data_IF_988710857635
#
_entry.id   IF_988710857635
#
_cell.length_a   1.000
_cell.length_b   1.000
_cell.length_c   1.000
_cell.angle_alpha   90.00
_cell.angle_beta   90.00
_cell.angle_gamma   90.00
#
_symmetry.space_group_name_H-M   'P 1'
#
loop_
_entity.id
_entity.type
_entity.pdbx_description
1 polymer ?
#
# COMPACT_ATOMS: atom_id res chain seq x y z
N UNK A 1 13.60 15.49 24.54
CA UNK A 1 12.68 14.96 25.53
C UNK A 1 13.27 15.94 26.83
N UNK A 2 12.05 16.10 26.71
CA UNK A 2 12.12 17.72 28.26
C UNK A 2 12.48 16.70 29.27
N UNK A 3 13.70 16.75 29.81
CA UNK A 3 14.07 16.15 31.13
C UNK A 3 14.05 17.26 32.45
N UNK A 4 12.85 16.74 32.98
CA UNK A 4 12.50 17.21 34.73
C UNK A 4 14.46 17.13 35.31
N UNK A 5 14.54 18.69 36.00
CA UNK A 5 15.66 18.75 36.47
C UNK A 5 15.73 18.21 37.39
N UNK A 6 16.29 16.94 38.11
CA UNK A 6 16.68 16.40 38.43
C UNK A 6 17.49 15.11 38.83
N UNK A 7 16.64 14.17 37.95
CA UNK A 7 16.63 12.48 37.52
C UNK A 7 18.19 12.55 36.42
N UNK A 8 18.65 11.49 37.11
CA UNK A 8 19.70 11.43 36.69
C UNK A 8 19.83 10.04 36.20
N UNK A 9 20.69 9.80 34.80
CA UNK A 9 20.61 8.27 34.42
C UNK A 9 21.90 7.61 35.45
N UNK A 10 21.28 6.12 35.93
CA UNK A 10 22.49 5.64 36.68
C UNK A 10 22.81 4.18 35.99
N UNK A 11 24.01 4.10 35.90
CA UNK A 11 24.77 2.93 35.26
C UNK A 11 25.53 2.44 36.39
N UNK A 12 25.03 1.31 36.65
CA UNK A 12 25.88 0.06 37.20
C UNK A 12 26.78 -0.72 35.77
N UNK A 13 28.26 -0.12 36.43
CA UNK A 13 29.62 -0.61 35.41
C UNK A 13 29.96 -1.85 35.82
N UNK A 14 30.30 -2.06 34.69
CA UNK A 14 31.11 -3.77 35.05
C UNK A 14 32.87 -3.42 36.00
N UNK A 15 33.07 -2.87 36.81
CA UNK A 15 33.95 -3.08 37.77
C UNK A 15 32.88 -2.97 38.99
N UNK A 16 31.85 -2.93 38.97
CA UNK A 16 30.93 -2.84 40.29
C UNK A 16 30.92 -1.39 40.43
N UNK A 17 31.58 -0.18 39.99
CA UNK A 17 30.88 1.24 40.09
C UNK A 17 30.02 2.05 40.15
N UNK A 18 29.03 2.81 40.40
CA UNK A 18 27.80 3.35 39.93
C UNK A 18 28.10 4.79 39.11
N UNK A 19 28.28 4.88 37.94
CA UNK A 19 28.18 6.05 37.05
C UNK A 19 26.71 6.73 37.22
N UNK A 20 26.69 7.97 37.60
CA UNK A 20 25.93 8.79 37.63
C UNK A 20 25.19 10.38 35.63
N UNK A 21 24.92 9.91 35.06
CA UNK A 21 25.28 10.58 34.16
C UNK A 21 24.03 11.61 34.04
N UNK A 22 23.98 13.17 33.87
CA UNK A 22 23.35 14.48 34.09
C UNK A 22 22.86 14.89 32.70
N UNK A 23 21.59 14.78 32.48
CA UNK A 23 21.14 14.92 30.77
C UNK A 23 20.68 16.07 30.80
N UNK A 24 20.96 17.03 32.26
CA UNK A 24 20.03 18.45 31.79
C UNK A 24 20.30 18.79 30.27
N UNK A 25 19.83 19.67 30.14
CA UNK A 25 20.12 20.27 28.54
C UNK A 25 19.75 19.50 27.33
N UNK A 26 19.96 18.58 27.23
CA UNK A 26 20.55 17.72 25.99
C UNK A 26 19.40 17.89 25.40
N UNK A 27 19.57 18.51 23.78
CA UNK A 27 18.36 18.50 22.79
C UNK A 27 17.98 17.03 22.26
N UNK A 28 19.51 16.96 21.56
CA UNK A 28 19.77 15.76 20.78
C UNK A 28 19.74 14.28 21.58
N UNK A 29 19.71 13.65 20.70
CA UNK A 29 20.49 11.79 21.12
C UNK A 29 22.02 11.86 21.07
N UNK A 30 22.35 12.84 20.13
CA UNK A 30 24.08 13.39 19.82
C UNK A 30 24.47 13.67 21.31
N UNK A 31 24.03 14.53 21.86
CA UNK A 31 24.03 15.68 23.47
C UNK A 31 23.83 13.74 24.45
N UNK A 32 23.23 13.39 24.38
CA UNK A 32 22.95 12.56 24.94
C UNK A 32 24.37 11.57 25.35
N UNK A 33 24.44 10.94 23.82
CA UNK A 33 25.65 9.77 23.62
C UNK A 33 27.34 10.59 24.43
N UNK A 34 27.16 11.92 23.96
CA UNK A 34 28.24 12.35 23.78
C UNK A 34 28.59 12.62 25.71
N UNK A 35 27.56 12.65 26.25
CA UNK A 35 27.17 13.06 27.58
C UNK A 35 27.54 11.67 28.48
N UNK A 36 26.90 10.44 27.91
CA UNK A 36 27.80 9.17 28.21
C UNK A 36 29.27 8.61 27.98
N UNK A 37 29.18 9.45 27.22
CA UNK A 37 31.10 9.16 27.22
C UNK A 37 32.01 9.75 27.55
N UNK A 38 31.51 10.94 28.16
CA UNK A 38 32.47 11.92 28.79
C UNK A 38 32.56 11.17 30.31
N UNK A 39 31.53 10.03 31.03
CA UNK A 39 31.70 9.78 32.14
C UNK A 39 33.01 9.17 32.45
N UNK A 40 33.17 8.31 31.46
CA UNK A 40 34.55 7.68 31.59
C UNK A 40 35.13 7.31 30.14
N UNK A 41 35.99 8.16 29.43
CA UNK A 41 36.30 8.14 27.90
C UNK A 41 37.06 6.87 28.03
N UNK A 42 37.13 6.25 27.12
CA UNK A 42 37.20 5.36 26.24
C UNK A 42 36.85 4.00 26.73
N UNK A 43 36.54 3.70 28.25
CA UNK A 43 35.38 2.79 28.62
C UNK A 43 34.42 2.34 28.98
N UNK A 44 34.16 3.21 28.71
CA UNK A 44 31.96 3.76 28.74
C UNK A 44 31.98 4.36 27.47
N UNK A 45 31.41 3.44 26.55
CA UNK A 45 31.00 3.62 25.56
C UNK A 45 29.59 3.72 24.87
N UNK A 46 29.00 5.02 24.61
CA UNK A 46 27.79 4.66 23.98
C UNK A 46 27.93 5.11 22.77
N UNK A 47 26.78 4.32 21.80
CA UNK A 47 26.79 4.60 20.41
C UNK A 47 25.32 4.73 19.51
N UNK A 48 25.18 4.32 18.51
CA UNK A 48 24.45 4.11 17.97
C UNK A 48 24.21 2.63 17.88
N UNK A 49 22.89 2.10 17.94
CA UNK A 49 22.82 0.22 17.34
C UNK A 49 22.95 0.64 16.00
N UNK A 50 23.48 -0.71 15.73
CA UNK A 50 23.94 -1.06 14.20
C UNK A 50 22.54 -1.42 13.29
N UNK A 51 21.83 -1.72 14.20
CA UNK A 51 19.91 -2.25 13.61
C UNK A 51 19.30 -1.49 14.37
N UNK A 52 18.41 -0.62 14.08
CA UNK A 52 17.16 0.04 14.80
C UNK A 52 17.72 1.29 15.27
N UNK A 53 17.05 2.11 16.01
CA UNK A 53 17.22 3.71 16.32
C UNK A 53 17.21 3.52 17.82
N UNK A 54 18.24 2.52 18.09
CA UNK A 54 18.43 2.33 19.85
C UNK A 54 19.63 2.95 20.25
N UNK A 55 20.02 3.44 20.98
CA UNK A 55 21.52 3.04 21.81
C UNK A 55 22.10 2.39 22.21
N UNK A 56 23.38 1.93 22.18
CA UNK A 56 23.77 1.02 22.39
C UNK A 56 24.97 1.12 23.76
N UNK A 57 25.50 0.67 24.49
CA UNK A 57 25.95 0.93 25.65
C UNK A 57 27.01 -0.25 25.66
N UNK A 58 28.17 -0.12 25.72
CA UNK A 58 29.50 -0.93 25.87
C UNK A 58 30.53 -0.19 26.99
N UNK A 59 30.84 -0.92 28.36
CA UNK A 59 31.91 -0.69 28.93
C UNK A 59 32.78 -1.88 29.41
N UNK A 60 33.93 -1.38 29.37
CA UNK A 60 35.45 -2.16 28.96
C UNK A 60 35.75 -1.61 30.80
N UNK A 61 35.28 -0.74 31.63
CA UNK A 61 36.32 -1.27 33.19
C UNK A 61 36.40 -2.30 33.60
N UNK A 62 35.71 -3.56 33.65
CA UNK A 62 35.67 -4.90 34.09
C UNK A 62 34.91 -5.91 33.81
N UNK A 63 34.64 -7.09 34.21
CA UNK A 63 34.41 -8.10 33.57
C UNK A 63 32.52 -8.60 34.13
N UNK A 64 32.09 -7.60 35.28
CA UNK A 64 31.28 -7.92 36.49
C UNK A 64 29.80 -7.73 34.96
N UNK A 65 28.80 -7.68 34.94
CA UNK A 65 27.03 -6.89 34.86
C UNK A 65 27.32 -5.71 34.74
N UNK A 66 26.99 -4.99 33.30
CA UNK A 66 26.82 -3.98 32.61
C UNK A 66 25.11 -3.69 33.33
N UNK A 67 24.81 -2.79 34.34
CA UNK A 67 22.98 -2.63 34.12
C UNK A 67 22.84 -1.04 33.97
N UNK A 68 21.53 -1.01 33.85
CA UNK A 68 21.05 0.51 34.00
C UNK A 68 19.38 0.19 34.50
N UNK A 69 19.73 1.19 35.56
CA UNK A 69 18.39 1.05 36.96
C UNK A 69 17.27 1.89 35.80
N UNK A 70 16.00 1.15 36.34
CA UNK A 70 14.77 1.88 35.63
C UNK A 70 14.34 3.32 36.07
N UNK A 71 14.10 4.44 35.35
CA UNK A 71 14.19 5.75 36.02
C UNK A 71 13.25 6.24 34.89
N UNK A 72 12.92 7.33 34.80
CA UNK A 72 12.12 8.10 33.60
C UNK A 72 12.77 9.04 32.93
N UNK A 73 14.07 8.51 32.65
CA UNK A 73 15.21 9.50 31.67
C UNK A 73 15.35 7.69 30.95
N UNK A 74 15.87 6.49 31.42
CA UNK A 74 15.87 5.00 30.79
C UNK A 74 15.31 4.35 30.20
N UNK A 75 14.01 4.96 30.66
CA UNK A 75 12.58 4.53 29.72
C UNK A 75 12.16 5.04 28.54
N UNK A 76 12.90 6.80 28.75
CA UNK A 76 12.39 7.57 27.95
C UNK A 76 13.58 7.24 26.69
N UNK A 77 14.67 7.15 26.92
CA UNK A 77 15.71 6.20 26.15
C UNK A 77 15.80 4.88 25.55
N UNK A 78 15.10 4.18 26.67
CA UNK A 78 14.96 2.86 25.93
C UNK A 78 16.28 1.55 26.47
N UNK A 79 16.91 2.88 27.31
CA UNK A 79 18.14 2.16 28.00
C UNK A 79 18.26 1.04 29.41
N UNK A 80 16.92 1.25 30.31
CA UNK A 80 16.79 0.09 31.01
C UNK A 80 16.98 -1.23 30.86
N UNK A 81 17.87 -1.64 31.80
CA UNK A 81 18.25 -3.12 31.19
C UNK A 81 19.48 -3.70 32.26
N UNK A 82 19.63 -5.01 31.91
CA UNK A 82 21.03 -5.90 32.43
C UNK A 82 21.35 -6.55 31.32
N UNK A 83 22.89 -6.32 31.09
CA UNK A 83 23.79 -6.94 30.12
C UNK A 83 24.24 -8.00 31.36
N UNK A 84 24.25 -9.34 31.19
CA UNK A 84 25.42 -10.35 32.64
C UNK A 84 26.13 -10.72 32.09
N UNK A 85 26.77 -10.98 30.51
CA UNK A 85 27.47 -11.55 30.12
C UNK A 85 29.02 -11.07 30.77
N UNK A 86 29.72 -12.22 30.76
CA UNK A 86 30.95 -12.03 31.32
C UNK A 86 32.11 -11.32 30.65
N UNK A 87 31.17 -10.98 28.71
CA UNK A 87 32.20 -10.94 27.90
C UNK A 87 32.06 -9.34 27.34
N UNK A 88 33.05 -8.14 27.69
CA UNK A 88 32.84 -6.86 26.93
C UNK A 88 32.58 -6.69 25.68
N UNK A 89 32.82 -7.65 25.19
CA UNK A 89 31.94 -7.25 23.65
C UNK A 89 30.95 -7.27 23.14
N UNK A 90 30.04 -8.05 24.61
CA UNK A 90 28.45 -7.67 24.10
C UNK A 90 27.70 -5.87 24.32
N UNK A 91 27.35 -5.47 23.93
CA UNK A 91 26.57 -4.18 24.12
C UNK A 91 25.44 -3.97 25.29
N UNK A 92 25.28 -3.64 25.65
CA UNK A 92 23.76 -3.22 26.43
C UNK A 92 23.01 -2.70 25.14
N UNK A 93 21.86 -3.05 24.81
CA UNK A 93 21.54 -2.54 23.98
C UNK A 93 19.82 -1.93 24.04
N UNK A 94 19.90 -0.43 24.20
CA UNK A 94 18.62 -0.31 24.45
C UNK A 94 17.37 -0.32 23.25
N UNK A 95 16.13 -0.43 23.67
CA UNK A 95 14.88 -0.97 22.93
C UNK A 95 14.63 0.61 22.31
N UNK A 96 14.01 1.00 21.12
CA UNK A 96 13.71 1.51 20.07
C UNK A 96 13.05 1.91 20.63
N UNK A 97 12.57 2.96 21.07
CA UNK A 97 11.79 4.35 22.02
C UNK A 97 10.76 4.80 20.98
N UNK A 98 11.30 5.15 19.73
CA UNK A 98 10.31 6.11 18.92
C UNK A 98 10.65 4.97 17.32
N UNK A 99 10.17 3.90 17.63
CA UNK A 99 9.59 2.85 15.65
C UNK A 99 9.30 4.07 15.18
N UNK A 100 9.80 4.97 14.10
CA UNK A 100 9.82 5.31 12.89
C UNK A 100 9.62 4.16 11.75
N UNK A 101 8.80 3.95 12.38
CA UNK A 101 7.93 2.28 10.73
C UNK A 101 7.38 3.11 10.02
N UNK A 102 7.86 3.12 8.69
CA UNK A 102 6.64 2.66 7.90
C UNK A 102 5.96 1.93 7.71
N UNK A 103 4.62 1.84 8.28
CA UNK A 103 3.76 0.54 8.42
C UNK A 103 3.11 0.50 6.48
N UNK A 104 4.05 -1.07 6.74
CA UNK A 104 3.53 -1.20 5.73
C UNK A 104 3.60 -3.10 5.43
N UNK A 105 2.54 -3.12 4.48
CA UNK A 105 2.74 -4.71 4.35
C UNK A 105 3.63 -5.41 4.04
N UNK A 106 4.50 -5.24 2.93
CA UNK A 106 5.82 -5.64 2.75
C UNK A 106 7.23 -5.69 3.81
N UNK A 107 6.99 -4.44 4.58
CA UNK A 107 8.25 -4.68 5.40
C UNK A 107 7.90 -5.50 6.75
N UNK A 108 6.11 -5.56 7.06
CA UNK A 108 5.94 -6.45 7.96
C UNK A 108 6.43 -7.78 7.06
N UNK A 109 6.10 -8.17 6.25
CA UNK A 109 6.66 -9.74 5.32
C UNK A 109 8.27 -9.75 5.28
N UNK A 110 9.35 -8.64 5.17
CA UNK A 110 10.79 -8.38 5.32
C UNK A 110 10.75 -8.95 6.96
N UNK A 111 10.40 -8.46 7.68
CA UNK A 111 10.63 -8.96 9.26
C UNK A 111 9.80 -9.72 9.42
N UNK A 112 9.44 -10.85 9.05
CA UNK A 112 8.70 -11.64 9.03
C UNK A 112 9.61 -13.50 8.99
N UNK A 113 10.38 -12.91 7.47
CA UNK A 113 11.41 -13.30 6.86
C UNK A 113 12.45 -13.74 7.94
N UNK A 114 12.89 -12.42 8.20
CA UNK A 114 14.16 -11.91 9.15
C UNK A 114 14.06 -12.49 10.49
N UNK A 115 12.31 -12.47 11.07
CA UNK A 115 12.62 -13.31 12.74
C UNK A 115 12.23 -14.77 12.75
N UNK A 116 12.35 -15.10 11.46
CA UNK A 116 11.90 -16.66 10.86
C UNK A 116 13.38 -17.09 10.76
N UNK A 117 14.42 -16.23 9.91
CA UNK A 117 15.65 -16.84 10.01
C UNK A 117 16.70 -16.64 11.49
N UNK A 118 16.00 -15.32 12.05
CA UNK A 118 16.95 -15.10 13.08
C UNK A 118 16.44 -16.53 14.56
N UNK A 119 15.33 -16.86 14.77
CA UNK A 119 14.44 -17.54 15.60
C UNK A 119 13.90 -16.76 16.63
N UNK A 120 14.36 -15.62 16.16
CA UNK A 120 13.61 -13.95 17.39
C UNK A 120 12.31 -14.49 17.58
N UNK A 121 11.90 -15.40 18.33
CA UNK A 121 10.26 -15.68 19.14
C UNK A 121 9.32 -14.21 19.78
N UNK A 122 10.29 -13.11 19.96
CA UNK A 122 9.68 -12.23 20.46
C UNK A 122 9.06 -11.35 19.35
N UNK A 123 9.90 -11.00 18.44
CA UNK A 123 9.83 -10.31 17.23
C UNK A 123 8.44 -10.92 16.50
N UNK A 124 8.59 -12.35 16.13
CA UNK A 124 7.49 -13.12 16.01
C UNK A 124 5.87 -12.79 16.42
N UNK A 125 5.96 -12.74 17.43
CA UNK A 125 4.64 -12.45 18.95
C UNK A 125 4.26 -10.99 18.41
N UNK A 126 5.50 -10.03 17.97
CA UNK A 126 5.11 -8.46 17.69
C UNK A 126 4.59 -8.20 16.29
N UNK A 127 4.72 -9.22 15.36
CA UNK A 127 4.04 -8.59 13.95
C UNK A 127 3.09 -9.22 13.60
N UNK A 128 2.68 -10.50 14.90
CA UNK A 128 1.62 -10.91 14.36
C UNK A 128 0.12 -10.24 14.20
N UNK A 129 -0.16 -8.98 15.05
CA UNK A 129 -0.87 -7.97 14.86
C UNK A 129 -0.46 -7.32 13.95
N UNK A 130 0.61 -6.62 13.43
CA UNK A 130 0.67 -6.63 12.52
C UNK A 130 0.44 -6.76 10.66
N UNK A 131 0.58 -8.62 10.86
CA UNK A 131 0.06 -9.22 9.77
C UNK A 131 -1.39 -9.17 9.93
N UNK A 132 -2.19 -9.21 11.06
CA UNK A 132 -3.55 -9.24 10.91
C UNK A 132 -4.32 -7.83 10.71
N UNK A 133 -3.47 -6.42 10.67
CA UNK A 133 -4.01 -5.58 9.84
C UNK A 133 -3.30 -5.56 8.46
N UNK A 134 -2.26 -6.03 8.16
CA UNK A 134 -2.25 -6.53 6.71
C UNK A 134 -3.32 -7.22 6.06
N UNK A 135 -3.61 -8.18 6.48
CA UNK A 135 -4.83 -9.09 6.17
C UNK A 135 -6.04 -8.59 5.53
N UNK A 136 -6.38 -7.71 6.72
CA UNK A 136 -7.64 -6.62 6.98
C UNK A 136 -7.58 -5.86 5.39
N UNK A 137 -6.26 -4.82 5.87
CA UNK A 137 -6.06 -4.27 4.19
C UNK A 137 -6.30 -4.77 3.33
N UNK A 138 -5.55 -6.03 2.82
CA UNK A 138 -5.35 -6.75 1.46
C UNK A 138 -7.49 -7.12 1.12
N UNK A 139 -7.82 -7.61 2.92
CA UNK A 139 -9.18 -8.09 2.36
C UNK A 139 -10.07 -6.49 2.00
N UNK A 140 -10.05 -5.69 2.52
CA UNK A 140 -10.80 -4.09 2.01
C UNK A 140 -10.57 -4.03 0.68
N UNK A 141 -9.19 -4.18 -0.09
CA UNK A 141 -9.23 -3.94 -1.24
C UNK A 141 -9.70 -4.66 -2.27
N UNK A 142 -9.48 -6.18 -1.62
CA UNK A 142 -10.47 -7.14 -2.42
C UNK A 142 -11.78 -6.71 -2.22
N UNK A 143 -12.18 -6.71 -1.29
CA UNK A 143 -13.68 -5.80 -1.39
C UNK A 143 -14.08 -4.73 -2.70
N UNK A 144 -13.09 -4.07 -2.36
CA UNK A 144 -13.11 -2.41 -3.55
C UNK A 144 -13.69 -3.48 -4.76
N UNK A 145 -12.19 -4.01 -5.09
CA UNK A 145 -12.39 -4.47 -6.57
C UNK A 145 -13.29 -5.50 -7.23
N UNK A 146 -14.32 -6.23 -5.98
CA UNK A 146 -15.30 -7.22 -6.18
C UNK A 146 -16.57 -6.03 -6.57
N UNK A 147 -16.07 -4.81 -5.83
CA UNK A 147 -17.79 -3.76 -6.13
C UNK A 147 -17.38 -3.06 -7.64
N UNK A 148 -15.88 -3.12 -7.90
CA UNK A 148 -15.82 -2.38 -9.11
C UNK A 148 -16.39 -3.59 -10.60
N UNK A 149 -16.46 -4.89 -10.03
CA UNK A 149 -16.42 -5.96 -10.80
C UNK A 149 -17.94 -5.88 -11.31
N UNK A 150 -18.58 -5.55 -10.35
CA UNK A 150 -19.83 -5.72 -9.92
C UNK A 150 -20.67 -4.26 -10.72
N UNK A 151 -20.10 -3.40 -10.67
CA UNK A 151 -20.15 -2.07 -11.61
C UNK A 151 -19.96 -2.20 -12.97
N UNK A 152 -18.97 -3.41 -13.96
CA UNK A 152 -18.80 -3.25 -14.92
C UNK A 152 -19.76 -4.70 -14.91
N UNK A 153 -20.10 -5.50 -14.66
CA UNK A 153 -21.40 -6.07 -14.81
C UNK A 153 -22.55 -5.65 -15.28
N UNK A 154 -22.62 -4.95 -14.06
CA UNK A 154 -23.79 -3.95 -14.05
C UNK A 154 -24.07 -3.31 -15.65
N UNK A 155 -22.69 -2.77 -15.87
CA UNK A 155 -22.65 -1.80 -17.14
C UNK A 155 -22.61 -2.40 -18.47
N UNK A 156 -22.05 -3.60 -18.69
CA UNK A 156 -22.24 -4.64 -19.71
C UNK A 156 -23.73 -5.14 -19.84
N UNK A 157 -24.26 -5.41 -18.36
CA UNK A 157 -25.85 -5.60 -19.13
C UNK A 157 -26.55 -4.27 -19.32
N UNK A 158 -26.05 -2.78 -19.19
CA UNK A 158 -26.86 -1.56 -19.77
C UNK A 158 -26.68 -1.79 -21.60
N UNK A 159 -25.07 -1.75 -21.85
CA UNK A 159 -24.76 -1.63 -22.97
C UNK A 159 -25.29 -2.78 -23.94
N UNK A 160 -25.50 -4.14 -23.30
CA UNK A 160 -26.04 -4.69 -24.40
C UNK A 160 -27.95 -4.32 -24.34
N UNK A 161 -28.41 -3.87 -23.34
CA UNK A 161 -29.88 -3.40 -23.78
C UNK A 161 -29.77 -2.44 -24.72
N UNK A 162 -29.02 -1.07 -24.67
CA UNK A 162 -28.73 -0.22 -25.27
C UNK A 162 -28.21 -0.54 -27.09
N UNK A 163 -27.73 -1.38 -27.29
CA UNK A 163 -27.35 -2.33 -28.28
C UNK A 163 -28.28 -2.76 -28.85
N UNK A 164 -29.55 -3.63 -28.22
CA UNK A 164 -30.76 -4.27 -28.86
C UNK A 164 -32.17 -3.00 -28.81
N UNK A 165 -31.88 -1.84 -28.35
CA UNK A 165 -32.66 -0.69 -28.55
C UNK A 165 -32.31 -0.22 -29.09
N UNK A 166 -31.10 0.36 -29.91
CA UNK A 166 -30.68 0.66 -31.23
C UNK A 166 -30.48 0.11 -32.40
N UNK A 167 -30.27 -1.78 -31.96
CA UNK A 167 -30.92 -2.34 -33.04
C UNK A 167 -32.47 -2.05 -34.00
N UNK A 168 -33.25 -2.27 -33.24
CA UNK A 168 -34.40 -2.29 -33.09
C UNK A 168 -34.65 -0.72 -33.89
N UNK A 169 -34.56 0.37 -32.96
CA UNK A 169 -34.97 1.52 -34.02
C UNK A 169 -33.93 1.84 -34.78
N UNK A 170 -33.13 0.94 -35.38
CA UNK A 170 -32.44 1.04 -36.92
C UNK A 170 -33.28 -0.15 -37.44
N UNK A 171 -34.00 -0.90 -36.92
CA UNK A 171 -34.96 -1.67 -37.79
C UNK A 171 -35.91 -0.69 -38.09
N UNK A 172 -36.90 -0.26 -36.66
CA UNK A 172 -38.16 0.71 -37.66
C UNK A 172 -37.98 1.78 -38.48
N UNK A 173 -36.54 1.98 -38.34
CA UNK A 173 -36.79 3.70 -39.32
C UNK A 173 -36.18 3.30 -41.01
N UNK A 174 -35.66 1.67 -41.06
CA UNK A 174 -35.30 1.13 -42.12
C UNK A 174 -35.45 -0.17 -42.58
N UNK A 175 -36.29 -0.66 -41.71
CA UNK A 175 -37.42 -1.36 -42.50
C UNK A 175 -38.39 -1.50 -43.69
N UNK A 176 -37.33 -1.10 -44.83
CA UNK A 176 -38.26 -1.24 -45.90
C UNK A 176 -38.77 -3.01 -45.86
N UNK A 177 -40.04 -2.84 -45.46
CA UNK A 177 -40.61 -3.69 -45.79
C UNK A 177 -40.59 -3.88 -47.70
N UNK A 178 -39.82 -5.14 -47.92
CA UNK A 178 -38.83 -5.79 -49.33
C UNK A 178 -40.29 -5.75 -50.13
N UNK A 179 -41.64 -6.67 -49.19
CA UNK A 179 -42.60 -6.71 -50.08
C UNK A 179 -43.27 -5.18 -50.90
N UNK A 180 -43.26 -4.52 -49.90
CA UNK A 180 -44.03 -2.89 -50.32
C UNK A 180 -43.21 -2.82 -51.64
N UNK A 181 -41.99 -2.34 -51.43
CA UNK A 181 -40.87 -2.21 -52.72
C UNK A 181 -40.70 -3.43 -53.89
N UNK A 182 -40.73 -4.25 -53.62
CA UNK A 182 -41.02 -5.13 -54.69
C UNK A 182 -42.61 -4.81 -55.44
N UNK A 183 -43.79 -4.51 -54.66
CA UNK A 183 -44.92 -4.72 -54.96
C UNK A 183 -44.86 -3.34 -55.77
N UNK A 184 -44.35 -2.06 -55.22
CA UNK A 184 -44.43 -0.85 -55.80
C UNK A 184 -43.36 -0.71 -57.25
N UNK A 185 -42.35 -1.49 -57.22
CA UNK A 185 -41.22 -1.74 -58.24
C UNK A 185 -42.32 -2.57 -59.68
N UNK A 186 -42.69 -3.41 -58.84
CA UNK A 186 -43.65 -4.32 -60.25
C UNK A 186 -44.72 -3.87 -60.77
N UNK A 187 -45.30 -2.87 -59.86
CA UNK A 187 -46.52 -1.90 -60.44
C UNK A 187 -46.05 -0.49 -61.71
N UNK A 188 -44.94 0.02 -61.03
CA UNK A 188 -43.97 0.79 -62.15
C UNK A 188 -43.65 0.20 -62.97
N UNK A 189 -43.34 -1.08 -63.10
CA UNK A 189 -42.54 -1.70 -64.41
C UNK A 189 -43.86 -2.50 -65.38
N UNK A 190 -44.88 -2.76 -64.66
CA UNK A 190 -46.38 -2.53 -65.36
C UNK A 190 -47.20 -1.56 -66.31
N UNK A 191 -47.01 -0.17 -65.25
CA UNK A 191 -46.99 0.62 -65.79
C UNK A 191 -46.48 1.55 -66.60
N UNK A 192 -44.87 1.03 -66.52
CA UNK A 192 -44.31 1.53 -67.57
C UNK A 192 -44.27 1.34 -69.07
N UNK A 193 -44.52 -0.61 -68.66
CA UNK A 193 -44.79 -1.49 -70.19
C UNK A 193 -45.94 -0.93 -71.38
N UNK A 194 -46.82 -0.63 -70.21
CA UNK A 194 -48.33 -0.26 -70.88
C UNK A 194 -48.28 0.83 -71.03
N UNK A 195 -47.37 2.08 -70.56
CA UNK A 195 -46.95 3.37 -71.06
C UNK A 195 -46.22 2.95 -72.59
N UNK A 196 -45.30 2.30 -72.75
CA UNK A 196 -44.31 2.03 -73.95
C UNK A 196 -45.48 1.32 -74.70
N UNK A 197 -46.15 0.55 -74.73
CA UNK A 197 -47.65 0.19 -75.51
C UNK A 197 -48.54 0.95 -75.72
N UNK A 198 -48.75 1.80 -75.41
CA UNK A 198 -49.50 2.97 -75.46
C UNK A 198 -48.92 3.77 -76.37
N UNK A 199 -47.70 3.88 -76.11
CA UNK A 199 -47.19 5.04 -76.83
C UNK A 199 -46.52 4.59 -78.35
N UNK A 200 -46.71 3.15 -78.51
CA UNK A 200 -45.78 2.70 -80.20
C UNK A 200 -47.55 2.58 -80.61
N UNK A 201 -48.53 1.91 -79.96
CA UNK A 201 -49.72 2.34 -80.82
C UNK A 201 -50.04 3.60 -81.11
N UNK A 202 -49.86 4.74 -80.52
CA UNK A 202 -50.15 5.92 -80.90
C UNK A 202 -49.36 6.07 -81.97
N UNK A 203 -47.88 5.63 -81.80
CA UNK A 203 -47.19 6.04 -82.89
C UNK A 203 -47.38 5.54 -84.51
N UNK A 204 -47.77 4.32 -84.13
CA UNK A 204 -48.40 3.31 -85.53
C UNK A 204 -49.46 4.09 -85.91
N UNK A 205 -50.73 3.92 -85.09
CA UNK A 205 -51.98 4.62 -85.48
C UNK A 205 -51.62 6.06 -86.87
N UNK A 206 -50.45 7.18 -85.97
CA UNK A 206 -50.33 8.10 -86.63
C UNK A 206 -49.44 8.21 -88.03
N UNK A 207 -48.93 6.85 -88.20
CA UNK A 207 -48.36 6.78 -89.36
C UNK A 207 -49.31 6.20 -90.54
N UNK A 208 -50.22 5.40 -90.09
CA UNK A 208 -51.13 4.66 -91.00
C UNK A 208 -52.35 5.72 -91.22
N UNK A 209 -52.74 6.85 -90.48
CA UNK A 209 -53.20 7.97 -90.88
C UNK A 209 -52.21 9.27 -91.70
N UNK A 210 -51.49 8.79 -91.80
CA UNK A 210 -50.36 10.01 -92.81
C UNK A 210 -49.98 9.38 -93.97
N UNK A 211 -50.81 8.44 -94.50
CA UNK A 211 -50.63 7.46 -95.58
C UNK A 211 -51.50 7.74 -96.73
#
# INVERSE_FOLDING_TARGET
>A
VPLSSGVKLQITRRDGTNAEVDLTGSTTIQDVINKINLVDPGNLVASFKTVGNGIQITDNSGTGPLSISKNEISEALGLDGSETSNVNTNPLSGRDVNPQETYGTLNALVRLRDAIRSGDRTQLSRLDTQIDDSINNVTFARGEVGIRLKDLDNLEEQINNEKLQFQSSLSQDFEVDLAEVISQLATKQTTYEATLKISSQLLQLSLVQFL
#
